data_IF_506494756192
#
_entry.id   IF_506494756192
#
_cell.length_a   1.000
_cell.length_b   1.000
_cell.length_c   1.000
_cell.angle_alpha   90.00
_cell.angle_beta   90.00
_cell.angle_gamma   90.00
#
_symmetry.space_group_name_H-M   'P 1'
#
loop_
_entity.id
_entity.type
_entity.pdbx_description
1 polymer ?
#
# COMPACT_ATOMS: atom_id res chain seq x y z
N UNK A 1 37.51 -23.74 4.74
CA UNK A 1 36.67 -23.32 5.70
C UNK A 1 35.61 -23.04 5.35
N UNK A 2 35.22 -22.69 3.93
CA UNK A 2 34.34 -21.51 3.39
C UNK A 2 33.55 -21.95 2.19
N UNK A 3 32.86 -23.29 2.33
CA UNK A 3 32.63 -24.17 1.03
C UNK A 3 31.72 -24.66 1.30
N UNK A 4 31.17 -25.02 2.61
CA UNK A 4 29.97 -26.08 3.14
C UNK A 4 28.87 -25.07 4.05
N UNK A 5 28.95 -23.88 3.41
CA UNK A 5 27.36 -23.41 4.21
C UNK A 5 26.49 -22.85 2.89
N UNK A 6 27.15 -23.57 1.81
CA UNK A 6 26.15 -22.88 0.62
C UNK A 6 25.45 -23.79 -0.04
N UNK A 7 25.10 -25.57 0.14
CA UNK A 7 24.74 -26.54 -0.32
C UNK A 7 23.68 -27.32 -0.06
N UNK A 8 23.16 -27.29 1.27
CA UNK A 8 22.39 -28.02 2.06
C UNK A 8 21.00 -27.81 2.45
N UNK A 9 20.84 -26.19 2.52
CA UNK A 9 19.28 -25.84 2.60
C UNK A 9 18.31 -26.01 1.78
N UNK A 10 18.83 -26.90 0.48
CA UNK A 10 17.49 -27.89 -0.14
C UNK A 10 16.82 -28.63 0.29
N UNK A 11 15.60 -28.72 0.77
CA UNK A 11 14.85 -29.47 0.05
C UNK A 11 13.57 -30.36 1.96
N UNK A 12 12.64 -31.07 1.45
CA UNK A 12 11.80 -31.49 2.13
C UNK A 12 11.44 -31.27 3.34
N UNK A 13 10.46 -30.60 3.25
CA UNK A 13 8.85 -31.06 4.21
C UNK A 13 7.89 -30.73 3.28
N UNK A 14 7.67 -31.22 2.22
CA UNK A 14 6.24 -31.76 1.65
C UNK A 14 5.45 -31.96 3.47
N UNK A 15 4.70 -31.16 3.75
CA UNK A 15 3.27 -31.53 4.15
C UNK A 15 2.30 -30.92 3.90
N UNK A 16 1.73 -32.11 2.80
CA UNK A 16 0.10 -31.81 2.71
C UNK A 16 -1.10 -30.96 3.47
N UNK A 17 -1.53 -29.83 2.99
CA UNK A 17 -2.47 -29.12 2.96
C UNK A 17 -3.38 -29.89 2.51
N UNK A 18 -4.07 -31.05 3.03
CA UNK A 18 -5.22 -31.78 2.83
C UNK A 18 -6.37 -30.93 2.74
N UNK A 19 -7.46 -30.32 1.73
CA UNK A 19 -8.86 -30.34 1.79
C UNK A 19 -9.26 -30.11 2.55
N UNK A 20 -9.55 -28.88 3.80
CA UNK A 20 -10.42 -29.05 5.01
C UNK A 20 -11.08 -27.62 4.05
N UNK A 21 -12.37 -28.17 3.72
CA UNK A 21 -13.65 -27.51 3.64
C UNK A 21 -13.68 -26.06 4.51
N UNK A 22 -13.24 -25.00 4.57
CA UNK A 22 -13.80 -24.16 5.79
C UNK A 22 -15.01 -23.75 5.17
N UNK A 23 -15.74 -24.22 6.29
CA UNK A 23 -17.32 -23.40 6.06
C UNK A 23 -17.13 -22.33 6.07
N UNK A 24 -17.49 -21.32 4.94
CA UNK A 24 -17.69 -19.90 4.40
C UNK A 24 -19.06 -19.97 5.69
N UNK A 25 -18.81 -18.99 6.58
CA UNK A 25 -20.48 -18.49 6.97
C UNK A 25 -20.56 -17.31 6.51
N UNK A 26 -21.49 -17.53 5.50
CA UNK A 26 -22.21 -16.37 4.66
C UNK A 26 -22.72 -16.27 5.90
N UNK A 27 -22.41 -14.38 5.63
CA UNK A 27 -23.10 -13.33 6.32
C UNK A 27 -22.38 -12.64 7.84
N UNK A 28 -21.07 -11.85 7.38
CA UNK A 28 -20.77 -10.78 7.48
C UNK A 28 -20.89 -9.62 6.47
N UNK A 29 -21.85 -8.67 6.61
CA UNK A 29 -22.41 -8.00 6.28
C UNK A 29 -20.99 -7.08 6.19
N UNK A 30 -20.94 -6.57 4.99
CA UNK A 30 -19.70 -5.82 4.72
C UNK A 30 -20.26 -4.18 5.04
N UNK A 31 -20.31 -3.75 6.43
CA UNK A 31 -20.39 -2.65 6.92
C UNK A 31 -19.33 -1.57 6.45
N UNK A 32 -19.30 -1.24 5.73
CA UNK A 32 -17.88 -0.54 5.08
C UNK A 32 -18.37 0.99 6.38
N UNK A 33 -16.86 -0.18 7.40
CA UNK A 33 -16.56 1.15 8.11
C UNK A 33 -15.48 2.23 8.11
N UNK A 34 -16.08 2.70 7.23
CA UNK A 34 -15.33 3.95 6.48
C UNK A 34 -16.32 5.15 6.80
N UNK A 35 -17.67 4.94 6.73
CA UNK A 35 -18.79 5.95 6.87
C UNK A 35 -18.89 6.90 8.04
N UNK A 36 -18.11 6.66 9.40
CA UNK A 36 -17.41 7.71 10.45
C UNK A 36 -16.64 8.17 10.58
N UNK A 37 -16.06 8.75 9.63
CA UNK A 37 -15.00 10.54 9.17
C UNK A 37 -15.61 10.96 8.64
N UNK A 38 -16.70 11.60 8.35
CA UNK A 38 -17.23 12.89 7.84
C UNK A 38 -17.88 13.45 9.22
N UNK A 39 -16.84 14.44 9.75
CA UNK A 39 -17.34 15.59 10.72
C UNK A 39 -18.44 16.68 10.02
N UNK A 40 -19.69 16.64 10.44
CA UNK A 40 -20.50 17.68 9.82
C UNK A 40 -20.07 18.97 10.38
N UNK A 41 -19.41 19.60 10.23
CA UNK A 41 -18.92 21.53 10.47
C UNK A 41 -18.31 21.60 11.62
N UNK A 42 -17.48 22.78 11.02
CA UNK A 42 -16.75 23.58 12.70
C UNK A 42 -15.97 23.19 12.97
N UNK A 43 -14.72 22.77 12.71
CA UNK A 43 -13.53 22.90 13.83
C UNK A 43 -12.43 22.85 12.80
N UNK A 44 -11.43 23.91 13.33
CA UNK A 44 -10.21 24.20 12.27
C UNK A 44 -9.39 23.15 12.66
N UNK A 45 -9.12 21.63 11.73
CA UNK A 45 -8.87 20.60 12.33
C UNK A 45 -8.28 20.32 10.63
N UNK A 46 -7.07 20.15 10.87
CA UNK A 46 -5.73 20.28 9.67
C UNK A 46 -6.37 19.16 8.46
N UNK A 47 -6.55 18.93 7.77
CA UNK A 47 -7.11 18.24 6.59
C UNK A 47 -6.08 16.52 6.49
N UNK A 48 -7.24 15.47 6.40
CA UNK A 48 -6.18 13.95 6.49
C UNK A 48 -5.40 14.24 5.59
N UNK A 49 -3.54 13.92 5.48
CA UNK A 49 -3.11 13.73 4.28
C UNK A 49 -3.91 13.04 2.82
N UNK A 50 -4.62 12.65 3.12
CA UNK A 50 -5.37 11.38 2.07
C UNK A 50 -6.30 12.46 0.83
N UNK A 51 -6.89 13.56 1.26
CA UNK A 51 -7.58 14.31 1.03
C UNK A 51 -7.07 15.75 0.05
N UNK A 52 -5.78 16.02 0.57
CA UNK A 52 -5.42 17.00 0.09
C UNK A 52 -4.34 16.90 -0.89
N UNK A 53 -3.59 16.06 -1.66
CA UNK A 53 -2.84 15.72 -2.85
C UNK A 53 -3.65 14.85 -3.57
N UNK A 54 -4.95 14.38 -4.17
CA UNK A 54 -5.56 13.15 -4.87
C UNK A 54 -5.16 12.90 -5.81
N UNK A 55 -4.72 14.51 -6.99
CA UNK A 55 -4.74 14.02 -7.88
C UNK A 55 -2.76 13.53 -8.27
N UNK A 56 -1.91 14.14 -7.43
CA UNK A 56 -0.81 13.64 -7.48
C UNK A 56 -0.58 12.49 -7.05
N UNK A 57 -1.53 11.97 -5.74
CA UNK A 57 -1.46 10.23 -5.00
C UNK A 57 -2.30 9.67 -6.85
N UNK A 58 -3.01 9.87 -7.25
CA UNK A 58 -3.54 8.82 -8.31
C UNK A 58 -2.76 9.25 -9.22
N UNK A 59 -1.74 10.26 -9.95
CA UNK A 59 -0.82 10.13 -10.98
C UNK A 59 0.57 8.85 -10.72
N UNK A 60 0.86 9.29 -9.25
CA UNK A 60 1.80 8.21 -8.89
C UNK A 60 1.36 6.95 -8.56
N UNK A 61 0.12 6.75 -8.56
CA UNK A 61 -0.40 5.15 -8.13
C UNK A 61 -0.74 4.28 -9.29
N UNK A 62 -1.11 5.08 -10.49
CA UNK A 62 -1.50 4.87 -11.80
C UNK A 62 0.31 5.08 -12.47
N UNK A 63 1.40 5.57 -12.20
CA UNK A 63 2.61 5.07 -12.88
C UNK A 63 2.68 3.79 -12.40
N UNK A 64 3.12 3.80 -10.97
CA UNK A 64 3.65 2.84 -10.53
C UNK A 64 2.98 1.33 -10.44
N UNK A 65 1.44 1.27 -10.44
CA UNK A 65 0.98 0.30 -10.60
C UNK A 65 1.06 -0.14 -12.29
N UNK A 66 0.91 0.67 -13.40
CA UNK A 66 1.24 0.71 -15.29
C UNK A 66 2.55 0.49 -15.06
N UNK A 67 3.39 1.31 -14.99
CA UNK A 67 4.91 1.34 -15.47
C UNK A 67 5.34 -0.14 -15.93
N UNK A 68 5.94 -0.41 -17.04
CA UNK A 68 6.33 -1.74 -17.63
C UNK A 68 8.01 -1.52 -17.37
N UNK A 69 8.78 -0.73 -17.03
CA UNK A 69 9.65 -0.28 -16.64
C UNK A 69 10.38 -1.39 -15.56
N UNK A 70 11.16 -1.71 -15.32
CA UNK A 70 12.57 -2.48 -15.06
C UNK A 70 12.61 -2.23 -13.16
N UNK A 71 12.32 -1.22 -12.77
CA UNK A 71 12.14 -0.43 -11.96
C UNK A 71 11.32 0.83 -12.09
N UNK A 72 10.49 0.86 -11.53
CA UNK A 72 8.64 1.45 -11.59
C UNK A 72 8.94 2.80 -10.53
N UNK A 73 9.93 2.31 -9.81
CA UNK A 73 10.05 3.03 -8.62
C UNK A 73 11.16 4.60 -8.84
N UNK A 74 12.09 4.43 -9.59
CA UNK A 74 12.72 5.16 -10.66
C UNK A 74 12.16 5.83 -11.47
N UNK A 75 11.44 5.03 -11.83
CA UNK A 75 10.65 5.92 -13.68
C UNK A 75 9.64 6.57 -12.71
N UNK A 76 9.11 6.55 -12.13
CA UNK A 76 8.28 7.20 -11.19
C UNK A 76 8.51 8.25 -10.15
N UNK A 77 10.04 8.44 -10.07
CA UNK A 77 10.39 9.15 -9.12
C UNK A 77 9.60 10.49 -9.38
N UNK A 78 9.77 11.38 -10.64
CA UNK A 78 9.19 12.83 -10.75
C UNK A 78 7.60 12.77 -10.06
N UNK A 79 6.91 11.72 -10.38
CA UNK A 79 5.81 11.70 -9.73
C UNK A 79 5.34 11.79 -8.45
N UNK A 80 6.28 10.86 -7.75
CA UNK A 80 6.70 11.02 -6.07
C UNK A 80 7.07 12.16 -5.49
N UNK A 81 7.92 13.00 -5.83
CA UNK A 81 8.57 14.29 -5.64
C UNK A 81 7.41 14.92 -5.59
N UNK A 82 6.32 15.45 -6.64
CA UNK A 82 5.24 15.97 -6.62
C UNK A 82 4.14 15.68 -5.83
N UNK A 83 3.85 14.83 -5.47
CA UNK A 83 3.31 14.19 -4.42
C UNK A 83 3.87 14.70 -2.86
N UNK A 84 5.09 14.44 -2.75
CA UNK A 84 6.00 14.63 -1.28
C UNK A 84 5.92 16.45 -1.54
N UNK A 85 5.91 17.13 -2.92
CA UNK A 85 5.88 18.33 -2.78
C UNK A 85 4.53 18.78 -2.14
N UNK A 86 3.38 18.62 -2.74
CA UNK A 86 2.19 18.74 -2.38
C UNK A 86 1.83 18.62 -0.91
N UNK A 87 2.07 17.23 -0.71
CA UNK A 87 2.17 17.57 0.93
C UNK A 87 2.92 18.22 1.67
N UNK A 88 4.12 18.40 1.33
CA UNK A 88 4.91 19.24 2.13
C UNK A 88 4.42 20.79 2.57
N UNK A 89 3.64 21.48 1.64
CA UNK A 89 3.00 22.42 1.52
C UNK A 89 1.65 22.49 2.35
N UNK A 90 1.24 21.19 3.15
CA UNK A 90 0.23 21.51 4.00
C UNK A 90 0.77 21.18 5.63
N UNK A 91 2.38 21.01 5.48
CA UNK A 91 3.09 20.57 6.73
C UNK A 91 2.77 19.30 7.00
N UNK A 92 3.24 18.48 5.59
CA UNK A 92 3.32 16.63 6.31
C UNK A 92 4.76 16.30 5.01
N UNK A 93 5.21 15.74 5.86
CA UNK A 93 6.85 15.21 5.32
C UNK A 93 7.20 13.99 5.43
N UNK A 94 6.92 13.91 4.35
CA UNK A 94 6.91 12.01 3.59
C UNK A 94 8.37 11.76 3.58
N UNK A 95 9.16 10.62 4.08
CA UNK A 95 10.37 9.83 4.42
C UNK A 95 10.83 9.21 2.98
#
# INVERSE_FOLDING_TARGET
MYYLQSLLKDDIRHMNMSTSAINMPTSATSANMGVDLKPTGGASAKPKPCCVCKDEKAARDECMLFSTAKDPQVACASMVEKYKSCMAGFGFNLP
#
